data_IF_319165970569
#
_entry.id   IF_319165970569
#
_cell.length_a   1.000
_cell.length_b   1.000
_cell.length_c   1.000
_cell.angle_alpha   90.00
_cell.angle_beta   90.00
_cell.angle_gamma   90.00
#
_symmetry.space_group_name_H-M   'P 1'
#
loop_
_entity.id
_entity.type
_entity.pdbx_description
1 polymer ?
#
# COMPACT_ATOMS: atom_id res chain seq x y z
N UNK A 1 65.09 -50.62 45.33
CA UNK A 1 65.30 -50.34 43.77
C UNK A 1 64.47 -49.80 43.42
N UNK A 2 64.69 -49.11 43.07
CA UNK A 2 63.81 -47.64 42.18
C UNK A 2 63.99 -48.51 40.69
N UNK A 3 62.76 -48.71 40.42
CA UNK A 3 62.02 -48.36 38.67
C UNK A 3 61.73 -47.62 38.19
N UNK A 4 62.07 -46.25 37.50
CA UNK A 4 61.72 -45.22 36.85
C UNK A 4 60.45 -45.86 35.75
N UNK A 5 59.14 -44.71 35.58
CA UNK A 5 58.86 -44.87 34.04
C UNK A 5 58.59 -43.57 33.45
N UNK A 6 59.41 -43.76 32.05
CA UNK A 6 59.11 -42.24 31.52
C UNK A 6 58.08 -41.82 31.45
N UNK A 7 57.62 -39.91 31.64
CA UNK A 7 56.77 -39.62 30.64
C UNK A 7 56.80 -39.44 29.23
N UNK A 8 55.85 -39.70 28.48
CA UNK A 8 55.73 -39.34 27.39
C UNK A 8 55.03 -38.31 26.74
N UNK A 9 55.69 -37.51 26.31
CA UNK A 9 55.03 -36.32 26.30
C UNK A 9 54.24 -35.83 24.92
N UNK A 10 52.91 -35.80 24.64
CA UNK A 10 51.87 -36.03 23.50
C UNK A 10 51.87 -33.71 23.37
N UNK A 11 51.94 -33.62 22.30
CA UNK A 11 51.75 -32.48 22.06
C UNK A 11 50.44 -32.48 21.10
N UNK A 12 49.46 -32.07 21.39
CA UNK A 12 48.36 -31.86 20.55
C UNK A 12 48.37 -30.80 20.17
N UNK A 13 48.35 -30.57 18.67
CA UNK A 13 48.37 -29.36 18.10
C UNK A 13 46.90 -28.81 17.83
N UNK A 14 47.00 -27.59 18.48
CA UNK A 14 45.57 -27.02 18.24
C UNK A 14 45.23 -26.26 16.97
N UNK A 15 44.26 -27.01 16.49
CA UNK A 15 43.85 -26.32 15.11
C UNK A 15 43.25 -24.85 15.36
N UNK A 16 43.80 -24.00 15.27
CA UNK A 16 43.21 -22.41 15.21
C UNK A 16 41.83 -22.50 14.48
N UNK A 17 40.99 -22.69 14.69
CA UNK A 17 39.96 -22.18 13.54
C UNK A 17 40.00 -20.82 13.57
N UNK A 18 40.54 -20.37 12.54
CA UNK A 18 39.95 -18.98 12.20
C UNK A 18 38.79 -18.20 11.95
N UNK A 19 38.05 -18.03 12.83
CA UNK A 19 37.05 -17.70 12.65
C UNK A 19 37.04 -16.17 11.96
N UNK A 20 36.39 -16.41 10.81
CA UNK A 20 35.88 -15.78 9.59
C UNK A 20 34.66 -14.87 10.20
N UNK A 21 35.91 -13.60 10.76
CA UNK A 21 35.06 -12.25 11.26
C UNK A 21 34.16 -11.75 9.62
N UNK A 22 33.05 -12.73 9.15
CA UNK A 22 32.13 -12.10 8.28
C UNK A 22 31.09 -11.04 9.27
N UNK A 23 31.44 -9.78 8.59
CA UNK A 23 30.74 -8.93 9.05
C UNK A 23 29.37 -8.98 8.75
N UNK A 24 28.24 -9.66 8.75
CA UNK A 24 27.27 -9.86 8.71
C UNK A 24 26.33 -8.65 7.84
N UNK A 25 26.02 -8.39 6.78
CA UNK A 25 25.14 -7.27 5.71
C UNK A 25 23.95 -6.87 6.51
N UNK A 26 24.25 -5.60 6.71
CA UNK A 26 22.91 -5.16 7.09
C UNK A 26 21.79 -4.83 6.76
N UNK A 27 21.12 -5.82 5.99
CA UNK A 27 20.11 -6.41 4.67
C UNK A 27 18.58 -7.07 4.90
N UNK A 28 17.75 -6.96 4.89
CA UNK A 28 16.97 -7.84 5.50
C UNK A 28 16.92 -7.73 6.68
N UNK A 29 16.62 -8.66 7.68
CA UNK A 29 16.46 -9.26 8.95
C UNK A 29 17.54 -8.37 9.63
N UNK A 30 18.96 -9.09 9.39
CA UNK A 30 20.40 -8.53 10.19
C UNK A 30 20.53 -7.20 10.04
N UNK A 31 19.78 -6.51 9.22
CA UNK A 31 19.42 -4.80 9.64
C UNK A 31 19.27 -4.51 11.05
N UNK A 32 18.45 -5.49 11.83
CA UNK A 32 17.70 -5.36 13.17
C UNK A 32 19.22 -5.34 14.20
N UNK A 33 20.53 -5.93 13.59
CA UNK A 33 21.55 -5.60 14.46
C UNK A 33 21.52 -4.54 15.00
N UNK A 34 22.33 -3.95 16.29
CA UNK A 34 22.45 -2.56 16.64
C UNK A 34 23.45 -2.09 16.28
N UNK A 35 24.47 -2.74 15.46
CA UNK A 35 25.91 -2.12 15.00
C UNK A 35 25.92 -1.63 13.70
N UNK A 36 24.25 -2.01 12.79
CA UNK A 36 23.77 -1.39 11.73
C UNK A 36 23.21 -0.21 11.87
N UNK A 37 23.73 0.55 11.01
CA UNK A 37 23.35 2.26 11.21
C UNK A 37 22.46 2.12 10.36
N UNK A 38 21.04 3.06 10.95
CA UNK A 38 20.04 3.85 10.22
C UNK A 38 20.49 4.63 9.30
N UNK A 39 19.60 4.51 7.93
CA UNK A 39 19.63 5.44 7.14
C UNK A 39 18.75 6.21 7.08
N UNK A 40 17.55 6.07 7.64
CA UNK A 40 16.23 7.10 7.95
C UNK A 40 16.64 8.43 8.90
N UNK A 41 15.90 9.40 8.36
CA UNK A 41 16.15 10.39 8.85
C UNK A 41 15.21 10.88 9.84
N UNK A 42 16.29 11.46 11.41
CA UNK A 42 15.59 12.20 12.35
C UNK A 42 14.41 12.91 12.21
N UNK A 43 13.66 12.57 12.99
CA UNK A 43 12.05 13.25 12.96
C UNK A 43 11.09 13.14 14.79
N UNK A 44 10.58 13.44 14.73
CA UNK A 44 9.53 13.47 15.41
C UNK A 44 8.64 12.63 15.90
N UNK A 45 8.50 11.70 16.17
CA UNK A 45 7.13 10.69 16.37
C UNK A 45 6.12 11.12 17.43
N UNK A 46 4.77 11.57 16.87
CA UNK A 46 3.66 11.24 18.18
C UNK A 46 3.10 10.18 17.52
N UNK A 47 1.86 9.47 18.27
CA UNK A 47 0.95 8.87 17.98
C UNK A 47 -0.84 9.10 18.71
N UNK A 48 -1.31 8.89 17.55
CA UNK A 48 -3.09 9.29 17.91
C UNK A 48 -4.09 8.36 17.38
N UNK A 49 -5.20 8.30 17.89
CA UNK A 49 -6.03 7.56 17.81
C UNK A 49 -7.49 8.12 17.60
N UNK A 50 -8.01 8.30 16.51
CA UNK A 50 -9.06 9.34 15.61
C UNK A 50 -10.58 8.17 15.52
N UNK A 51 -11.60 8.99 15.57
CA UNK A 51 -12.62 7.70 15.30
C UNK A 51 -13.31 7.10 16.24
N UNK A 52 -13.70 6.19 16.22
CA UNK A 52 -13.76 4.70 17.19
C UNK A 52 -15.39 4.89 17.38
N UNK A 53 -16.11 4.08 17.73
CA UNK A 53 -17.55 4.18 18.37
C UNK A 53 -17.65 2.96 19.36
N UNK A 54 -18.43 3.18 20.24
CA UNK A 54 -19.31 2.32 21.32
C UNK A 54 -19.95 1.00 20.94
N UNK A 55 -19.36 -0.03 21.52
CA UNK A 55 -20.22 -1.17 21.11
C UNK A 55 -20.70 -1.47 22.27
N UNK A 56 -21.45 -2.03 22.59
CA UNK A 56 -22.16 -2.11 24.18
C UNK A 56 -22.24 -3.91 23.90
N UNK A 57 -21.93 -4.51 24.88
CA UNK A 57 -21.92 -5.71 25.35
C UNK A 57 -22.48 -6.15 27.01
N UNK A 58 -21.86 -7.27 27.35
CA UNK A 58 -23.07 -8.05 28.16
C UNK A 58 -22.53 -7.39 29.39
N UNK A 59 -21.06 -6.88 29.07
CA UNK A 59 -19.89 -6.54 30.71
C UNK A 59 -19.57 -4.56 30.58
N UNK A 60 -20.47 -4.00 29.55
CA UNK A 60 -20.23 -2.69 29.21
C UNK A 60 -20.04 -1.99 27.85
N UNK A 61 -19.25 -0.83 27.89
CA UNK A 61 -19.01 -1.03 26.16
C UNK A 61 -17.39 -1.07 25.67
N UNK A 62 -17.26 -1.18 24.74
CA UNK A 62 -16.02 -1.44 23.64
C UNK A 62 -15.78 -0.04 23.17
N UNK A 63 -14.57 0.20 22.75
CA UNK A 63 -14.23 1.43 21.66
C UNK A 63 -13.96 0.53 20.66
N UNK A 64 -14.38 0.87 19.43
CA UNK A 64 -14.02 -0.40 18.31
C UNK A 64 -14.07 0.66 16.85
N UNK A 65 -13.29 -0.21 16.22
CA UNK A 65 -13.43 1.48 14.44
C UNK A 65 -12.18 2.27 14.40
N UNK A 66 -11.76 2.17 15.75
CA UNK A 66 -10.87 3.43 15.87
C UNK A 66 -9.78 3.43 14.83
N UNK A 67 -9.13 4.79 14.35
CA UNK A 67 -7.99 4.67 13.33
C UNK A 67 -6.48 5.15 14.01
N UNK A 68 -5.79 4.05 14.36
CA UNK A 68 -4.39 4.69 14.57
C UNK A 68 -4.18 5.48 12.90
N UNK A 69 -2.95 6.53 13.93
CA UNK A 69 -2.57 7.36 13.39
C UNK A 69 -0.90 7.84 13.89
N UNK A 70 0.38 7.38 13.10
CA UNK A 70 1.21 8.39 13.32
C UNK A 70 1.75 9.00 12.83
N UNK A 71 2.11 10.47 13.35
CA UNK A 71 2.47 11.77 12.82
C UNK A 71 3.87 11.74 13.12
N UNK A 72 4.97 12.00 11.94
CA UNK A 72 6.58 11.77 11.98
C UNK A 72 6.59 13.51 11.02
N UNK A 73 7.14 13.97 12.18
CA UNK A 73 7.63 15.43 11.64
C UNK A 73 9.24 16.13 11.64
N UNK A 74 9.71 16.63 10.30
CA UNK A 74 10.50 16.52 10.27
C UNK A 74 11.79 17.16 11.09
N UNK A 75 12.91 17.23 11.53
CA UNK A 75 13.51 17.78 12.51
C UNK A 75 14.16 19.18 12.14
N UNK A 76 14.42 19.27 10.91
CA UNK A 76 14.55 20.36 9.84
C UNK A 76 13.42 21.27 10.05
N UNK A 77 12.28 21.22 10.67
CA UNK A 77 10.70 22.09 10.93
C UNK A 77 10.26 21.52 9.42
N UNK A 78 8.52 21.88 9.64
CA UNK A 78 7.94 21.76 8.31
C UNK A 78 7.77 22.71 7.63
N UNK A 79 8.20 22.55 6.12
CA UNK A 79 8.13 23.79 5.16
C UNK A 79 7.07 23.77 4.00
N UNK A 80 6.51 22.42 4.01
CA UNK A 80 5.49 22.13 3.24
C UNK A 80 3.99 22.40 3.35
N UNK A 81 3.39 23.48 2.90
CA UNK A 81 2.17 23.90 3.11
C UNK A 81 0.98 22.88 3.28
N UNK A 82 0.76 21.56 2.96
CA UNK A 82 -0.18 20.84 3.50
C UNK A 82 0.74 19.03 3.80
N UNK A 83 0.12 18.61 4.59
CA UNK A 83 0.81 17.10 5.10
C UNK A 83 0.39 16.70 4.31
N UNK A 84 1.04 15.01 4.10
CA UNK A 84 0.33 13.66 3.30
C UNK A 84 0.36 12.78 4.17
N UNK A 85 -0.79 11.70 3.80
CA UNK A 85 -1.21 10.77 4.40
C UNK A 85 -1.03 9.55 3.61
N UNK A 86 -0.35 8.46 4.19
CA UNK A 86 -0.34 7.27 3.56
C UNK A 86 -0.99 6.07 4.20
N UNK A 87 -1.77 5.52 3.15
CA UNK A 87 -2.76 4.52 2.85
C UNK A 87 -2.45 3.02 2.97
N UNK A 88 -2.08 2.12 3.39
CA UNK A 88 -1.54 0.91 3.09
C UNK A 88 -2.32 -0.11 2.42
N UNK A 89 -2.09 -1.00 1.38
CA UNK A 89 -2.46 -2.16 1.16
C UNK A 89 -2.75 -3.53 1.61
N UNK A 90 -4.03 -4.12 1.48
CA UNK A 90 -4.19 -5.35 1.82
C UNK A 90 -3.41 -6.22 2.33
N UNK A 91 -3.25 -7.18 3.35
CA UNK A 91 -2.78 -7.58 4.25
C UNK A 91 -1.14 -7.22 4.80
N UNK A 92 -1.06 -5.77 4.85
CA UNK A 92 0.22 -5.51 4.75
C UNK A 92 -0.30 -4.29 6.19
N UNK A 93 0.62 -3.50 6.78
CA UNK A 93 0.30 -2.31 8.00
C UNK A 93 0.81 -0.68 6.97
N UNK A 94 1.33 0.47 7.56
CA UNK A 94 1.58 1.65 7.59
C UNK A 94 3.17 0.89 7.59
N UNK A 95 3.76 0.28 8.19
CA UNK A 95 5.02 -0.20 7.68
C UNK A 95 5.50 -0.13 6.72
N UNK A 96 5.21 -0.97 5.81
CA UNK A 96 5.56 -0.01 4.16
C UNK A 96 5.56 1.24 3.70
N UNK A 97 5.60 1.98 4.58
CA UNK A 97 6.18 3.29 4.24
C UNK A 97 7.00 3.51 4.75
N UNK A 98 7.53 3.07 5.49
CA UNK A 98 8.58 3.16 6.19
C UNK A 98 9.96 2.96 5.53
N UNK A 99 11.12 2.25 6.05
CA UNK A 99 12.43 1.61 5.06
C UNK A 99 11.95 0.30 4.85
N UNK A 100 12.94 0.30 3.49
CA UNK A 100 12.44 -0.65 2.63
C UNK A 100 12.56 -2.12 3.21
N UNK A 101 12.44 -3.39 2.90
CA UNK A 101 12.59 -4.70 3.07
C UNK A 101 14.07 -4.54 3.25
N UNK A 102 14.73 -4.21 2.49
CA UNK A 102 16.20 -4.60 1.84
C UNK A 102 16.91 -3.25 3.10
N UNK A 103 16.30 -2.53 3.66
CA UNK A 103 17.02 -1.20 4.71
C UNK A 103 16.90 -0.07 4.23
N UNK A 104 16.69 -0.02 3.06
CA UNK A 104 16.69 1.91 2.26
C UNK A 104 15.86 2.77 2.79
N UNK A 105 15.78 4.02 2.42
CA UNK A 105 14.52 4.70 2.71
C UNK A 105 13.44 4.47 1.84
N UNK A 106 12.48 4.56 2.53
CA UNK A 106 10.97 4.33 2.34
C UNK A 106 10.77 5.85 1.42
N UNK A 107 9.53 5.79 1.55
CA UNK A 107 8.69 7.02 1.07
C UNK A 107 8.54 7.92 2.16
N UNK A 108 7.94 7.47 3.74
CA UNK A 108 8.39 8.30 4.91
C UNK A 108 9.65 9.14 4.88
N UNK A 109 10.89 8.13 4.68
CA UNK A 109 11.81 9.21 5.24
C UNK A 109 12.04 10.27 3.88
N UNK A 110 11.90 9.69 2.21
CA UNK A 110 11.60 10.45 1.25
C UNK A 110 10.77 12.17 1.41
N UNK A 111 10.05 12.07 1.97
CA UNK A 111 8.73 13.06 1.94
C UNK A 111 9.51 14.15 3.52
N UNK A 112 9.70 13.27 4.52
CA UNK A 112 10.62 14.25 5.85
C UNK A 112 11.66 14.97 5.17
N UNK A 113 12.40 14.06 3.99
CA UNK A 113 13.74 15.31 4.06
C UNK A 113 13.26 15.94 3.07
N UNK A 114 12.03 15.82 2.59
CA UNK A 114 11.71 17.20 1.76
C UNK A 114 10.41 18.43 2.43
N UNK A 115 10.58 17.79 3.55
CA UNK A 115 9.71 19.12 4.49
C UNK A 115 8.60 18.94 4.80
N UNK A 116 7.61 17.99 4.24
CA UNK A 116 6.65 17.02 4.44
C UNK A 116 6.17 17.00 5.98
N UNK A 117 4.96 17.53 6.82
CA UNK A 117 4.62 16.31 7.91
C UNK A 117 3.90 15.45 7.68
N UNK A 118 4.15 14.36 8.08
CA UNK A 118 3.57 12.85 7.37
C UNK A 118 2.96 12.28 8.67
N UNK A 119 1.80 11.74 8.24
CA UNK A 119 1.05 10.98 8.93
C UNK A 119 1.02 9.26 7.80
N UNK A 120 1.16 8.41 8.90
CA UNK A 120 0.71 7.00 8.51
C UNK A 120 0.29 6.11 9.46
N UNK A 121 -0.86 5.66 8.55
CA UNK A 121 -1.97 4.77 9.01
C UNK A 121 -1.68 3.44 9.23
N UNK A 122 -2.49 3.03 9.94
CA UNK A 122 -3.14 1.67 10.35
C UNK A 122 -4.78 1.75 9.66
N UNK A 123 -4.83 1.32 8.81
CA UNK A 123 -6.41 1.15 8.38
C UNK A 123 -7.35 0.05 9.43
N UNK A 124 -8.51 0.96 9.61
CA UNK A 124 -9.62 0.17 10.81
C UNK A 124 -9.02 -1.30 10.42
N UNK A 125 -9.34 -1.83 11.50
CA UNK A 125 -9.07 -3.23 11.77
C UNK A 125 -7.76 -3.97 11.25
N UNK A 126 -6.74 -3.32 11.00
CA UNK A 126 -5.78 -3.42 10.61
C UNK A 126 -4.63 -3.11 11.86
N UNK A 127 -3.55 -3.80 11.95
CA UNK A 127 -2.56 -4.01 13.15
C UNK A 127 -2.56 -2.75 13.93
N UNK A 128 -2.10 -1.67 14.29
CA UNK A 128 -2.70 -1.24 15.60
C UNK A 128 -4.12 -0.37 15.95
N UNK A 129 -4.56 -0.04 14.63
CA UNK A 129 -6.28 -0.05 14.32
C UNK A 129 -7.30 -1.76 14.76
N UNK A 130 -7.57 -1.55 16.03
CA UNK A 130 -8.40 -2.66 16.46
C UNK A 130 -9.16 -3.44 15.24
N UNK A 131 -9.22 -4.49 15.60
CA UNK A 131 -10.18 -5.77 15.31
C UNK A 131 -11.65 -5.82 15.85
N UNK A 132 -12.69 -5.86 15.54
CA UNK A 132 -14.11 -5.83 16.57
C UNK A 132 -14.03 -7.74 16.25
N UNK A 133 -14.29 -8.35 15.41
CA UNK A 133 -14.33 -9.64 14.39
C UNK A 133 -13.11 -10.34 15.59
N UNK A 134 -13.34 -10.93 16.52
CA UNK A 134 -12.50 -12.21 16.95
C UNK A 134 -12.35 -13.28 16.26
N UNK A 135 -13.24 -13.67 15.46
CA UNK A 135 -13.58 -14.88 14.35
C UNK A 135 -12.53 -14.48 12.96
N UNK A 136 -13.06 -13.02 12.69
CA UNK A 136 -12.69 -12.54 11.03
C UNK A 136 -11.57 -12.12 11.47
N UNK A 137 -10.19 -12.10 12.01
CA UNK A 137 -8.83 -11.34 12.00
C UNK A 137 -7.94 -12.86 12.06
N UNK A 138 -7.54 -13.37 10.85
CA UNK A 138 -7.46 -14.41 9.77
C UNK A 138 -6.43 -13.99 8.68
N UNK A 139 -5.12 -14.80 8.02
CA UNK A 139 -4.74 -14.67 6.99
C UNK A 139 -5.34 -15.11 5.93
N UNK A 140 -5.36 -14.19 4.83
CA UNK A 140 -6.11 -14.63 3.43
C UNK A 140 -5.07 -15.83 3.25
N UNK A 141 -5.76 -16.94 2.37
CA UNK A 141 -4.98 -18.17 1.52
C UNK A 141 -4.09 -17.42 0.54
N UNK A 142 -4.76 -16.61 0.14
CA UNK A 142 -3.72 -15.71 -1.48
C UNK A 142 -2.61 -15.35 -0.68
N UNK A 143 -1.85 -15.05 0.85
CA UNK A 143 -1.09 -14.52 1.51
C UNK A 143 -0.11 -15.49 1.94
N UNK A 144 -0.03 -16.95 1.20
CA UNK A 144 1.22 -18.09 0.85
C UNK A 144 2.63 -16.90 0.64
N UNK A 145 3.54 -18.09 1.36
CA UNK A 145 4.73 -17.46 0.67
C UNK A 145 5.03 -17.44 -0.97
N UNK A 146 4.16 -18.41 -1.26
CA UNK A 146 4.44 -18.83 -2.54
C UNK A 146 3.69 -17.96 -3.61
N UNK A 147 2.93 -17.69 -3.10
CA UNK A 147 1.44 -16.72 -3.50
C UNK A 147 2.26 -15.13 -3.72
N UNK A 148 2.78 -14.38 -2.23
CA UNK A 148 3.46 -13.42 -2.63
C UNK A 148 4.56 -13.29 -3.10
N UNK A 149 5.42 -14.87 -3.47
CA UNK A 149 6.52 -14.73 -4.35
C UNK A 149 5.50 -14.15 -5.67
N UNK A 150 4.76 -14.90 -6.22
CA UNK A 150 4.10 -14.75 -7.44
C UNK A 150 3.34 -13.57 -7.96
N UNK A 151 2.90 -13.31 -6.96
CA UNK A 151 2.06 -12.19 -7.03
C UNK A 151 2.66 -10.70 -7.23
N UNK A 152 3.60 -10.84 -6.21
CA UNK A 152 4.32 -9.32 -5.69
C UNK A 152 6.21 -9.19 -5.90
N UNK A 153 6.58 -10.46 -5.60
CA UNK A 153 8.44 -9.76 -5.42
C UNK A 153 8.91 -10.88 -6.77
N UNK A 154 8.42 -11.69 -7.04
CA UNK A 154 9.47 -12.37 -8.03
C UNK A 154 8.14 -12.77 -9.19
N UNK A 155 7.05 -11.91 -9.68
CA UNK A 155 6.00 -12.44 -10.58
C UNK A 155 6.32 -12.63 -11.80
N UNK A 156 7.80 -12.55 -12.50
CA UNK A 156 8.15 -13.29 -13.76
C UNK A 156 8.74 -14.42 -13.61
N UNK A 157 8.53 -15.87 -12.44
CA UNK A 157 9.26 -16.68 -12.62
C UNK A 157 7.44 -17.57 -12.51
N UNK A 158 6.47 -16.58 -12.35
CA UNK A 158 5.18 -17.07 -12.73
C UNK A 158 4.35 -16.28 -13.01
N UNK A 159 4.81 -16.09 -14.56
CA UNK A 159 4.11 -14.99 -15.29
C UNK A 159 2.51 -15.69 -15.23
N UNK A 160 1.56 -14.40 -14.89
CA UNK A 160 0.31 -15.34 -15.11
C UNK A 160 -0.48 -14.18 -16.09
N UNK A 161 0.39 -12.69 -16.66
CA UNK A 161 0.04 -12.24 -17.30
C UNK A 161 1.14 -11.79 -18.18
N UNK A 162 1.21 -11.29 -19.74
CA UNK A 162 2.70 -11.33 -19.99
C UNK A 162 3.69 -10.44 -19.93
N UNK A 163 2.80 -9.05 -18.97
CA UNK A 163 4.39 -8.05 -18.69
C UNK A 163 4.36 -8.44 -17.67
N UNK A 164 4.56 -9.23 -16.55
CA UNK A 164 5.11 -9.81 -15.77
C UNK A 164 6.36 -9.95 -15.42
N UNK A 165 6.86 -10.79 -16.94
CA UNK A 165 8.51 -11.24 -17.60
C UNK A 165 9.36 -9.49 -17.19
N UNK A 166 8.59 -8.86 -17.19
CA UNK A 166 9.43 -7.11 -17.33
C UNK A 166 10.04 -6.70 -15.44
N UNK A 167 9.37 -7.48 -14.54
CA UNK A 167 9.60 -7.14 -13.81
C UNK A 167 11.24 -7.59 -13.32
N UNK A 168 12.08 -6.33 -12.56
CA UNK A 168 13.44 -6.19 -12.34
C UNK A 168 14.02 -5.65 -10.91
N UNK A 169 12.61 -5.10 -10.83
CA UNK A 169 13.07 -3.88 -9.45
C UNK A 169 12.95 -4.62 -7.79
N UNK A 170 12.52 -5.59 -7.94
CA UNK A 170 12.50 -5.85 -6.25
C UNK A 170 14.16 -6.08 -5.87
N UNK A 171 14.26 -5.74 -4.51
CA UNK A 171 15.24 -5.77 -3.95
C UNK A 171 15.64 -7.36 -3.60
N UNK A 172 16.91 -7.38 -4.06
CA UNK A 172 17.12 -9.08 -4.12
C UNK A 172 16.79 -9.97 -5.38
N UNK A 173 16.71 -11.17 -4.71
CA UNK A 173 15.69 -12.09 -5.93
C UNK A 173 14.52 -12.28 -5.88
N UNK A 174 14.10 -11.62 -4.27
CA UNK A 174 12.60 -11.96 -4.44
C UNK A 174 11.56 -13.05 -4.26
N UNK A 175 12.69 -14.44 -4.39
CA UNK A 175 12.68 -15.83 -3.96
C UNK A 175 12.08 -16.08 -2.68
N UNK A 176 11.97 -16.82 -2.38
CA UNK A 176 11.67 -17.48 -0.70
C UNK A 176 13.13 -18.17 -0.08
N UNK A 177 13.34 -17.71 0.77
CA UNK A 177 15.06 -17.51 1.27
C UNK A 177 15.88 -16.23 1.01
N UNK A 178 15.22 -15.72 0.14
CA UNK A 178 16.10 -14.52 0.09
C UNK A 178 15.72 -13.06 1.04
N UNK A 179 16.44 -12.58 1.86
CA UNK A 179 16.45 -11.53 2.87
C UNK A 179 15.53 -10.62 3.05
N UNK A 180 15.16 -10.06 1.58
CA UNK A 180 14.68 -8.85 1.29
C UNK A 180 12.97 -9.51 1.18
N UNK A 181 13.09 -10.77 0.66
CA UNK A 181 11.77 -11.58 0.62
C UNK A 181 11.24 -11.23 1.74
N UNK A 182 12.24 -12.51 2.47
CA UNK A 182 12.20 -12.85 3.97
C UNK A 182 11.54 -11.77 5.18
N UNK A 183 12.11 -10.22 4.76
CA UNK A 183 11.98 -9.80 5.75
C UNK A 183 10.93 -8.58 5.25
N UNK A 184 10.06 -8.33 3.74
CA UNK A 184 8.71 -8.54 3.36
C UNK A 184 7.58 -8.91 3.96
N UNK A 185 7.60 -10.28 3.70
CA UNK A 185 7.18 -11.05 4.21
C UNK A 185 6.74 -11.73 5.82
N UNK A 186 7.31 -11.08 6.75
CA UNK A 186 7.10 -10.85 7.75
C UNK A 186 6.33 -10.07 8.23
N UNK A 187 6.46 -8.94 7.09
CA UNK A 187 5.29 -7.73 7.25
C UNK A 187 3.65 -7.77 7.28
N UNK A 188 3.47 -9.49 7.01
CA UNK A 188 2.19 -9.57 6.30
C UNK A 188 1.18 -10.11 7.39
N UNK A 189 0.08 -9.31 7.51
CA UNK A 189 -0.60 -9.42 8.61
C UNK A 189 -2.08 -9.64 7.84
N UNK A 190 -2.87 -10.16 9.14
CA UNK A 190 -4.13 -10.57 8.42
C UNK A 190 -4.96 -9.07 8.35
N UNK A 191 -6.22 -8.98 7.89
CA UNK A 191 -6.68 -7.74 7.47
C UNK A 191 -8.38 -8.09 7.32
N UNK A 192 -9.38 -7.17 7.40
CA UNK A 192 -10.74 -7.55 7.75
C UNK A 192 -11.45 -8.12 6.52
N UNK A 193 -12.37 -9.33 6.71
CA UNK A 193 -12.92 -9.59 5.57
C UNK A 193 -14.40 -9.04 5.03
N UNK A 194 -14.90 -7.73 6.33
CA UNK A 194 -15.69 -6.91 6.12
C UNK A 194 -15.46 -5.97 5.63
N UNK A 195 -15.42 -5.56 4.16
CA UNK A 195 -15.09 -4.10 3.07
C UNK A 195 -15.78 -3.03 3.72
N UNK A 196 -17.49 -3.23 3.96
CA UNK A 196 -18.39 -2.45 4.11
C UNK A 196 -18.60 -1.94 5.18
N UNK A 197 -17.97 -2.52 6.18
CA UNK A 197 -17.55 -2.07 7.62
C UNK A 197 -16.64 -1.44 7.83
N UNK A 198 -15.28 -1.28 7.24
CA UNK A 198 -13.86 -1.02 7.24
C UNK A 198 -14.43 0.25 6.23
N UNK A 199 -15.13 -0.05 5.38
CA UNK A 199 -15.94 1.67 4.71
C UNK A 199 -16.10 2.45 5.65
N UNK A 200 -17.36 2.26 6.05
CA UNK A 200 -18.25 2.84 7.11
C UNK A 200 -17.18 3.40 8.41
N UNK A 201 -16.44 2.27 9.07
CA UNK A 201 -15.38 3.18 9.51
C UNK A 201 -14.52 4.48 9.70
N UNK A 202 -14.03 4.15 7.80
CA UNK A 202 -13.11 5.22 7.26
C UNK A 202 -13.73 6.35 7.06
N UNK A 203 -14.88 6.32 6.45
CA UNK A 203 -15.46 7.30 6.49
C UNK A 203 -15.77 8.29 7.79
N UNK A 204 -16.39 7.89 8.68
CA UNK A 204 -15.88 8.53 10.02
C UNK A 204 -14.22 9.10 10.12
N UNK A 205 -13.60 8.19 10.74
CA UNK A 205 -12.23 8.60 11.27
C UNK A 205 -11.48 9.29 10.04
N UNK A 206 -11.63 8.79 9.27
CA UNK A 206 -10.49 9.58 8.18
C UNK A 206 -10.98 11.30 8.08
N UNK A 207 -12.37 11.49 7.98
CA UNK A 207 -13.16 12.89 7.56
C UNK A 207 -12.84 13.29 8.50
N UNK A 208 -13.14 12.78 10.21
CA UNK A 208 -12.68 13.38 11.34
C UNK A 208 -10.81 13.63 11.43
N UNK A 209 -10.21 12.70 11.11
CA UNK A 209 -8.39 13.37 11.37
C UNK A 209 -8.26 14.19 10.00
N UNK A 210 -8.90 14.08 8.78
CA UNK A 210 -8.95 15.81 8.05
C UNK A 210 -9.65 16.44 8.41
N UNK A 211 -10.37 17.07 8.85
CA UNK A 211 -10.49 17.97 10.02
C UNK A 211 -10.01 19.04 11.19
N UNK A 212 -9.56 17.49 11.56
CA UNK A 212 -8.32 18.15 12.50
C UNK A 212 -7.18 18.33 12.09
N UNK A 213 -6.51 18.05 10.59
CA UNK A 213 -5.27 18.24 10.58
C UNK A 213 -5.38 19.06 8.81
N UNK A 214 -6.68 19.69 8.28
CA UNK A 214 -6.80 20.40 7.35
C UNK A 214 -6.58 20.09 6.09
N UNK A 215 -6.73 20.54 4.79
CA UNK A 215 -5.96 19.97 3.42
C UNK A 215 -4.96 19.52 3.27
N UNK A 216 -5.12 17.81 2.59
CA UNK A 216 -4.30 17.08 2.63
C UNK A 216 -4.06 16.12 1.48
N UNK A 217 -2.93 15.72 1.24
CA UNK A 217 -2.72 14.67 0.27
C UNK A 217 -2.29 13.41 0.38
N UNK A 218 -3.55 12.61 -0.26
CA UNK A 218 -3.10 11.32 0.30
C UNK A 218 -2.67 10.08 -0.77
N UNK A 219 -2.23 9.56 -0.23
CA UNK A 219 -1.30 8.45 -1.24
C UNK A 219 -1.53 7.63 -0.55
N UNK A 220 -2.00 6.14 -1.44
CA UNK A 220 -2.55 5.34 -0.90
C UNK A 220 -1.62 4.15 -1.81
N UNK A 221 -2.20 2.94 -1.67
CA UNK A 221 -1.07 1.64 -2.14
C UNK A 221 -2.17 0.25 -2.03
N UNK A 222 -2.95 0.13 -3.75
CA UNK A 222 -3.50 -1.49 -3.58
C UNK A 222 -4.84 -1.49 -2.71
N UNK A 223 -5.72 -2.00 -1.93
CA UNK A 223 -6.42 -1.81 -1.20
C UNK A 223 -6.48 -0.74 -0.32
N UNK A 224 -5.79 0.17 0.20
CA UNK A 224 -5.66 0.95 0.77
C UNK A 224 -6.56 2.69 0.12
N UNK A 225 -6.32 2.47 -1.65
CA UNK A 225 -7.19 3.64 -2.52
C UNK A 225 -8.39 3.27 -2.20
N UNK A 226 -9.09 2.49 -1.55
CA UNK A 226 -10.74 2.53 -1.07
C UNK A 226 -11.05 3.70 -0.49
N UNK A 227 -10.20 4.29 0.71
CA UNK A 227 -10.05 5.16 1.59
C UNK A 227 -9.91 6.40 1.10
N UNK A 228 -8.97 6.52 0.42
CA UNK A 228 -8.95 8.46 -0.12
C UNK A 228 -10.24 8.64 -0.97
N UNK A 229 -10.55 7.66 -1.18
CA UNK A 229 -11.73 7.85 -2.77
C UNK A 229 -13.15 8.02 -1.84
N UNK A 230 -13.49 7.82 -0.85
CA UNK A 230 -14.27 7.59 -0.02
C UNK A 230 -14.20 9.31 0.60
N UNK A 231 -13.47 9.20 1.49
CA UNK A 231 -12.77 10.65 1.86
C UNK A 231 -12.76 11.74 0.81
N UNK A 232 -12.60 11.79 -0.48
CA UNK A 232 -13.09 12.69 -1.72
C UNK A 232 -14.95 12.24 -1.97
N UNK A 233 -15.74 11.42 -1.54
CA UNK A 233 -17.06 11.69 -1.92
C UNK A 233 -17.28 12.24 -0.18
N UNK A 234 -16.94 12.30 0.49
CA UNK A 234 -17.71 12.67 2.24
C UNK A 234 -17.01 14.15 2.72
N UNK A 235 -15.93 14.43 2.32
CA UNK A 235 -15.39 15.61 2.82
C UNK A 235 -14.29 15.87 1.67
N UNK A 236 -14.85 16.47 0.43
CA UNK A 236 -14.15 16.50 -0.94
C UNK A 236 -12.69 18.02 0.01
N UNK A 237 -13.17 18.83 0.47
CA UNK A 237 -12.75 19.99 0.77
C UNK A 237 -11.59 20.15 1.66
N UNK A 238 -11.25 18.86 2.21
CA UNK A 238 -10.16 18.42 2.68
C UNK A 238 -9.29 18.00 2.25
N UNK A 239 -9.44 17.13 0.74
CA UNK A 239 -8.89 16.09 -0.16
C UNK A 239 -7.86 16.70 -1.09
N UNK A 240 -6.50 17.42 -0.60
CA UNK A 240 -6.07 18.39 -1.81
C UNK A 240 -5.16 17.45 -2.97
N UNK A 241 -5.28 15.99 -3.27
CA UNK A 241 -5.45 15.01 -4.09
C UNK A 241 -5.02 13.69 -3.65
N UNK A 242 -5.92 12.89 -4.59
CA UNK A 242 -6.28 11.49 -4.08
C UNK A 242 -4.86 10.80 -5.35
N UNK A 243 -3.72 10.21 -4.65
CA UNK A 243 -2.52 9.35 -5.43
C UNK A 243 -2.63 8.00 -4.85
N UNK A 244 -2.81 7.58 -6.17
CA UNK A 244 -2.86 6.12 -5.95
C UNK A 244 -1.47 5.10 -6.86
N UNK A 245 -0.80 4.27 -6.16
CA UNK A 245 0.30 3.71 -6.53
C UNK A 245 -0.87 2.08 -6.57
N UNK A 246 -1.68 2.07 -8.06
CA UNK A 246 -2.53 0.67 -8.14
C UNK A 246 -3.43 0.75 -7.37
N UNK A 247 -4.28 1.13 -7.70
CA UNK A 247 -5.38 1.46 -6.86
C UNK A 247 -6.80 0.41 -6.97
N UNK A 248 -6.80 -0.12 -5.78
CA UNK A 248 -7.84 -1.55 -5.91
C UNK A 248 -9.55 -0.94 -5.99
N UNK A 249 -10.05 0.07 -6.15
CA UNK A 249 -10.89 0.65 -7.08
C UNK A 249 -11.57 0.31 -8.51
N UNK A 250 -11.19 -1.15 -9.11
CA UNK A 250 -11.82 -1.31 -10.11
C UNK A 250 -13.47 -1.85 -10.39
N UNK A 251 -13.37 -0.98 -11.21
CA UNK A 251 -15.42 -0.48 -11.51
C UNK A 251 -16.24 -2.30 -11.30
N UNK A 252 -16.91 -2.37 -10.25
CA UNK A 252 -17.90 -3.46 -10.44
C UNK A 252 -16.67 -4.84 -9.93
N UNK A 253 -15.94 -4.81 -10.58
CA UNK A 253 -15.43 -6.36 -10.65
C UNK A 253 -13.47 -6.35 -10.08
N UNK A 254 -13.59 -7.66 -9.55
CA UNK A 254 -12.27 -8.06 -9.27
C UNK A 254 -12.07 -9.13 -10.36
N UNK A 255 -10.82 -8.94 -10.97
CA UNK A 255 -10.43 -9.90 -11.88
C UNK A 255 -9.75 -11.09 -11.33
N UNK A 256 -9.54 -12.12 -11.42
CA UNK A 256 -9.15 -13.40 -11.57
C UNK A 256 -7.80 -13.67 -12.34
N UNK A 257 -6.82 -15.11 -12.25
CA UNK A 257 -5.62 -15.20 -13.04
C UNK A 257 -6.03 -15.79 -14.37
N UNK A 258 -7.07 -16.02 -14.62
CA UNK A 258 -7.41 -16.57 -16.62
C UNK A 258 -8.29 -15.58 -16.86
N UNK A 259 -8.42 -15.92 -18.06
CA UNK A 259 -9.37 -14.99 -18.98
C UNK A 259 -11.26 -15.39 -18.30
N UNK A 260 -11.91 -14.29 -18.34
CA UNK A 260 -13.00 -14.50 -17.67
C UNK A 260 -13.65 -14.71 -16.41
N UNK A 261 -12.26 -14.46 -15.80
CA UNK A 261 -12.32 -15.00 -14.15
C UNK A 261 -12.28 -13.97 -13.11
N UNK A 262 -12.98 -13.73 -12.16
CA UNK A 262 -13.24 -12.75 -11.48
C UNK A 262 -14.12 -12.83 -10.40
N UNK A 263 -14.80 -11.85 -10.04
CA UNK A 263 -16.13 -11.49 -8.77
C UNK A 263 -16.81 -10.31 -9.03
N UNK A 264 -17.75 -10.05 -9.00
CA UNK A 264 -18.32 -9.30 -8.59
C UNK A 264 -18.29 -8.31 -7.16
N UNK A 265 -18.18 -7.00 -7.18
CA UNK A 265 -17.49 -6.39 -6.17
C UNK A 265 -17.68 -4.85 -6.37
N UNK A 266 -17.77 -4.19 -5.04
CA UNK A 266 -18.45 -2.45 -5.28
C UNK A 266 -19.39 -2.14 -5.67
N UNK A 267 -20.40 -2.87 -5.42
CA UNK A 267 -21.87 -2.39 -6.34
C UNK A 267 -22.12 -1.05 -6.54
N UNK A 268 -21.78 -0.02 -6.10
CA UNK A 268 -21.54 1.01 -5.91
C UNK A 268 -20.71 1.68 -6.75
N UNK A 269 -20.61 0.55 -8.17
CA UNK A 269 -19.58 1.21 -8.77
C UNK A 269 -17.80 1.60 -8.30
N UNK A 270 -17.48 2.09 -7.33
CA UNK A 270 -15.50 2.29 -6.82
C UNK A 270 -15.75 1.85 -5.05
N UNK A 271 -17.15 1.43 -4.98
CA UNK A 271 -16.98 1.03 -3.27
C UNK A 271 -17.74 0.05 -3.54
N UNK A 272 -18.36 -0.28 -1.81
CA UNK A 272 -19.01 -1.59 -1.21
C UNK A 272 -19.82 -0.83 -0.46
N UNK A 273 -20.08 0.87 -0.21
CA UNK A 273 -21.07 2.08 0.31
C UNK A 273 -21.39 2.36 -0.43
N UNK A 274 -22.51 3.48 -0.06
CA UNK A 274 -23.39 4.60 -0.92
C UNK A 274 -22.37 5.44 -1.68
N UNK A 275 -22.48 5.98 -2.59
CA UNK A 275 -21.65 7.18 -3.16
C UNK A 275 -22.39 8.36 -3.70
N UNK A 276 -22.19 9.51 -3.56
CA UNK A 276 -22.92 10.64 -4.17
C UNK A 276 -22.88 10.94 -5.54
N UNK A 277 -23.85 10.03 -6.34
CA UNK A 277 -24.24 10.20 -7.60
C UNK A 277 -25.29 11.27 -8.03
N UNK A 278 -24.82 11.73 -9.21
CA UNK A 278 -26.04 12.77 -9.29
C UNK A 278 -26.34 12.20 -11.26
N UNK A 279 -27.74 11.76 -11.50
CA UNK A 279 -28.78 11.76 -10.18
C UNK A 279 -28.53 10.93 -9.07
N UNK A 280 -29.28 11.22 -7.93
CA UNK A 280 -29.06 10.34 -6.52
C UNK A 280 -29.51 9.03 -7.56
N UNK A 281 -28.48 8.00 -6.88
CA UNK A 281 -28.84 6.42 -6.24
C UNK A 281 -29.27 5.55 -5.89
N UNK A 282 -30.35 5.35 -5.59
CA UNK A 282 -31.47 4.95 -4.28
C UNK A 282 -31.08 3.04 -4.16
N UNK A 283 -30.84 2.40 -5.05
CA UNK A 283 -30.78 0.88 -5.43
C UNK A 283 -29.70 0.93 -6.72
N UNK A 284 -29.13 -0.22 -5.90
CA UNK A 284 -27.69 -0.34 -6.71
C UNK A 284 -28.21 -0.99 -8.45
N UNK A 285 -28.77 -1.57 -8.44
CA UNK A 285 -29.82 -2.19 -9.55
C UNK A 285 -29.74 -0.94 -10.99
N UNK A 286 -29.52 0.67 -10.25
CA UNK A 286 -30.14 1.74 -11.19
C UNK A 286 -28.78 1.78 -11.66
N UNK A 287 -27.44 0.89 -11.34
CA UNK A 287 -26.41 1.36 -11.95
C UNK A 287 -25.88 0.26 -12.99
N UNK A 288 -26.82 0.77 -14.20
CA UNK A 288 -26.77 -0.51 -15.17
C UNK A 288 -25.12 -0.44 -15.81
N UNK A 289 -24.83 -1.69 -15.64
CA UNK A 289 -23.12 -1.71 -16.23
C UNK A 289 -23.12 -2.24 -17.58
N UNK A 290 -22.18 -2.21 -18.31
CA UNK A 290 -21.48 -2.48 -19.80
C UNK A 290 -20.06 -3.46 -19.46
N UNK A 291 -20.05 -4.49 -20.33
CA UNK A 291 -18.53 -4.93 -20.36
C UNK A 291 -17.87 -4.00 -21.96
N UNK A 292 -16.70 -3.45 -21.52
CA UNK A 292 -15.99 -2.91 -22.64
C UNK A 292 -14.64 -3.23 -23.19
N UNK A 293 -14.12 -3.24 -24.68
CA UNK A 293 -13.42 -3.88 -24.88
C UNK A 293 -13.17 -5.95 -24.71
N UNK A 294 -12.11 -6.12 -25.28
CA UNK A 294 -11.83 -7.70 -24.96
C UNK A 294 -10.85 -8.46 -23.90
N UNK A 295 -11.58 -9.09 -23.20
CA UNK A 295 -10.70 -9.41 -21.87
C UNK A 295 -9.56 -10.93 -22.68
N UNK A 296 -8.04 -10.19 -22.23
CA UNK A 296 -6.47 -10.90 -22.48
C UNK A 296 -6.19 -10.72 -21.44
N UNK A 297 -5.65 -11.72 -20.83
CA UNK A 297 -4.37 -11.52 -19.82
C UNK A 297 -3.12 -10.55 -20.11
N UNK A 298 -2.82 -9.84 -21.43
CA UNK A 298 -2.62 -8.72 -21.66
C UNK A 298 -3.31 -7.02 -21.72
N UNK A 299 -4.34 -7.72 -21.23
CA UNK A 299 -5.11 -6.30 -21.32
C UNK A 299 -6.65 -6.93 -20.58
N UNK A 300 -7.35 -6.65 -19.83
CA UNK A 300 -8.38 -7.12 -19.22
C UNK A 300 -9.52 -6.27 -19.73
N UNK A 301 -10.69 -6.54 -20.24
CA UNK A 301 -12.10 -5.78 -20.70
C UNK A 301 -12.21 -4.73 -18.89
N UNK A 302 -13.05 -3.59 -19.51
CA UNK A 302 -13.93 -3.47 -18.00
C UNK A 302 -15.15 -3.00 -17.82
N UNK A 303 -15.41 -3.39 -16.49
CA UNK A 303 -17.03 -2.98 -16.03
C UNK A 303 -17.26 -1.64 -16.19
N UNK A 304 -18.18 -1.05 -16.58
CA UNK A 304 -18.23 0.28 -16.94
C UNK A 304 -20.11 0.91 -16.73
N UNK A 305 -20.17 1.89 -16.29
CA UNK A 305 -21.17 2.72 -16.37
C UNK A 305 -22.16 2.30 -17.70
N UNK A 306 -23.01 1.93 -17.95
CA UNK A 306 -24.07 2.07 -19.24
C UNK A 306 -24.52 3.57 -19.54
N UNK A 307 -24.57 4.40 -20.81
CA UNK A 307 -24.77 5.38 -21.12
C UNK A 307 -26.14 5.74 -20.82
N UNK A 308 -26.72 6.84 -20.87
CA UNK A 308 -26.03 7.80 -20.20
C UNK A 308 -24.86 7.86 -18.75
N UNK A 309 -23.90 8.00 -18.52
CA UNK A 309 -23.34 7.38 -17.04
C UNK A 309 -24.13 8.53 -15.95
N UNK A 310 -23.70 8.35 -15.10
CA UNK A 310 -23.94 9.30 -13.78
C UNK A 310 -23.00 10.06 -13.13
N UNK A 311 -23.00 10.69 -12.76
CA UNK A 311 -21.86 11.74 -12.38
C UNK A 311 -21.66 11.48 -10.76
N UNK A 312 -20.49 11.96 -10.12
CA UNK A 312 -20.27 11.67 -9.34
C UNK A 312 -19.19 13.03 -8.75
N UNK A 313 -19.90 14.35 -8.38
CA UNK A 313 -19.50 15.30 -8.41
C UNK A 313 -18.32 15.54 -7.61
N UNK A 314 -18.66 15.29 -6.57
CA UNK A 314 -17.61 15.60 -5.49
C UNK A 314 -16.17 14.82 -5.30
N UNK A 315 -16.45 13.32 -5.97
CA UNK A 315 -14.95 12.81 -6.49
C UNK A 315 -14.35 13.22 -7.30
N UNK A 316 -15.28 14.03 -8.33
CA UNK A 316 -14.74 14.50 -9.62
C UNK A 316 -14.13 15.90 -9.11
N UNK A 317 -14.34 16.57 -8.32
CA UNK A 317 -14.07 17.53 -7.58
C UNK A 317 -12.42 17.83 -7.34
N UNK A 318 -12.11 16.62 -6.63
CA UNK A 318 -10.74 16.28 -5.93
C UNK A 318 -9.99 15.73 -7.04
N UNK A 319 -8.24 16.31 -7.54
CA UNK A 319 -7.70 15.75 -8.34
C UNK A 319 -7.08 14.44 -7.83
N UNK A 320 -6.89 13.82 -9.01
CA UNK A 320 -6.94 12.06 -8.87
C UNK A 320 -5.66 12.23 -9.65
N UNK A 321 -4.82 11.12 -8.88
CA UNK A 321 -3.80 10.16 -9.90
C UNK A 321 -3.78 8.63 -9.58
N UNK A 322 -3.19 8.44 -10.69
CA UNK A 322 -3.11 6.86 -10.73
C UNK A 322 -1.72 6.50 -11.13
N UNK A 323 -0.83 5.71 -10.42
CA UNK A 323 0.67 5.02 -11.10
C UNK A 323 0.54 3.86 -11.35
N UNK A 324 1.01 3.17 -12.28
CA UNK A 324 0.87 1.92 -12.34
C UNK A 324 2.36 1.47 -12.98
N UNK A 325 2.91 0.65 -12.30
CA UNK A 325 4.51 -0.21 -12.65
C UNK A 325 3.76 -0.96 -14.06
N UNK A 326 4.87 -1.42 -14.90
CA UNK A 326 4.68 -2.10 -16.40
C UNK A 326 4.99 -3.23 -16.12
N UNK A 327 5.24 -3.83 -14.81
CA UNK A 327 5.37 -5.40 -14.74
C UNK A 327 4.67 -6.01 -13.50
N UNK A 328 3.81 -4.69 -12.73
CA UNK A 328 2.72 -5.02 -12.50
C UNK A 328 1.28 -5.35 -13.06
N UNK A 329 0.11 -6.46 -12.50
CA UNK A 329 -1.13 -7.11 -12.62
C UNK A 329 -1.89 -5.86 -13.44
N UNK A 330 -1.71 -4.59 -12.47
CA UNK A 330 -2.68 -3.74 -12.60
C UNK A 330 -2.78 -2.66 -14.50
N UNK A 331 -1.33 -2.96 -14.67
CA UNK A 331 -0.93 -2.66 -16.52
C UNK A 331 -2.08 -3.70 -17.22
N UNK A 332 -2.61 -4.26 -16.66
CA UNK A 332 -3.83 -4.66 -17.33
C UNK A 332 -4.70 -4.57 -17.26
N UNK A 333 -5.41 -3.82 -16.41
CA UNK A 333 -6.60 -3.35 -16.12
C UNK A 333 -7.01 -1.85 -15.41
N UNK A 334 -5.98 -0.82 -14.90
CA UNK A 334 -5.81 0.70 -14.41
C UNK A 334 -6.53 1.43 -15.54
N UNK A 335 -6.71 0.78 -16.73
CA UNK A 335 -7.49 1.96 -17.85
C UNK A 335 -9.17 2.01 -17.39
N UNK A 336 -9.87 1.19 -16.55
CA UNK A 336 -10.79 0.47 -16.19
C UNK A 336 -11.16 1.26 -15.57
N UNK A 337 -10.08 1.97 -14.09
CA UNK A 337 -11.07 3.21 -13.25
C UNK A 337 -10.72 4.34 -14.22
N UNK A 338 -9.57 4.93 -14.85
CA UNK A 338 -9.80 5.71 -15.70
C UNK A 338 -10.82 6.75 -16.55
N UNK A 339 -11.60 4.91 -17.24
CA UNK A 339 -12.36 4.84 -17.75
C UNK A 339 -13.54 5.72 -17.30
N UNK A 340 -13.93 4.66 -15.85
CA UNK A 340 -15.37 5.05 -15.13
C UNK A 340 -15.26 6.36 -14.55
N UNK A 341 -13.72 7.10 -14.04
CA UNK A 341 -13.72 8.52 -13.40
C UNK A 341 -14.25 9.20 -14.20
N UNK A 342 -13.75 9.35 -15.65
CA UNK A 342 -14.01 10.25 -16.90
C UNK A 342 -15.45 10.47 -17.28
N UNK A 343 -16.10 9.09 -17.18
CA UNK A 343 -17.88 9.29 -17.27
C UNK A 343 -18.17 9.37 -16.23
N UNK A 344 -17.73 9.19 -14.73
CA UNK A 344 -18.24 10.09 -13.77
C UNK A 344 -18.11 11.90 -13.68
N UNK A 345 -17.62 12.47 -14.57
CA UNK A 345 -16.86 13.56 -14.98
C UNK A 345 -16.34 14.17 -13.95
N UNK A 346 -14.82 13.46 -14.01
CA UNK A 346 -13.37 13.70 -13.25
C UNK A 346 -12.81 13.93 -14.29
N UNK A 347 -11.51 14.52 -14.09
CA UNK A 347 -10.22 14.48 -14.98
C UNK A 347 -8.91 13.91 -14.49
N UNK A 348 -8.73 12.38 -14.52
CA UNK A 348 -7.86 11.71 -13.49
C UNK A 348 -6.78 11.62 -14.55
N UNK A 349 -5.43 11.92 -13.94
CA UNK A 349 -3.91 12.02 -14.65
C UNK A 349 -4.16 10.71 -14.23
N UNK A 350 -3.09 9.44 -15.46
CA UNK A 350 -2.56 8.25 -15.14
C UNK A 350 -1.27 8.31 -15.96
N UNK A 351 -0.55 8.14 -14.83
CA UNK A 351 0.96 7.98 -15.12
C UNK A 351 1.58 6.03 -15.15
N UNK A 352 1.78 6.15 -16.25
CA UNK A 352 2.62 4.87 -16.96
C UNK A 352 4.11 5.26 -15.97
N UNK A 353 4.72 4.15 -15.91
CA UNK A 353 5.92 4.52 -14.63
C UNK A 353 7.43 4.22 -16.20
N UNK A 354 6.99 3.24 -17.31
CA UNK A 354 7.69 3.51 -18.14
C UNK A 354 7.34 4.66 -19.15
N UNK A 355 6.57 5.12 -19.75
CA UNK A 355 6.36 6.14 -20.09
C UNK A 355 7.37 7.59 -19.82
N UNK A 356 7.50 7.64 -18.22
CA UNK A 356 8.86 8.75 -17.67
C UNK A 356 10.00 7.81 -17.92
N UNK A 357 9.94 6.68 -18.57
CA UNK A 357 11.65 5.85 -18.08
C UNK A 357 12.05 5.17 -16.82
N UNK A 358 10.79 4.96 -16.06
CA UNK A 358 10.66 4.29 -15.02
C UNK A 358 10.57 3.04 -15.23
N UNK A 359 11.75 1.91 -15.18
CA UNK A 359 10.93 0.51 -15.95
C UNK A 359 11.70 -0.80 -15.10
N UNK A 360 10.51 -1.56 -15.13
CA UNK A 360 10.66 -2.79 -14.17
C UNK A 360 10.09 -3.17 -13.27
N UNK A 361 9.06 -2.03 -12.86
CA UNK A 361 8.47 -2.24 -11.32
C UNK A 361 7.37 -3.32 -11.37
N UNK A 362 7.11 -3.52 -10.57
CA UNK A 362 6.10 -4.74 -9.95
C UNK A 362 4.74 -3.59 -9.05
N UNK A 363 3.94 -4.48 -8.29
CA UNK A 363 2.74 -3.74 -7.44
C UNK A 363 3.31 -3.33 -6.26
N UNK A 364 4.34 -3.47 -5.66
CA UNK A 364 4.77 -2.68 -4.30
C UNK A 364 6.28 -2.14 -5.03
N UNK A 365 5.94 -0.95 -6.00
CA UNK A 365 6.67 -0.25 -6.45
C UNK A 365 7.41 0.90 -5.51
N UNK A 366 6.86 1.23 -4.09
CA UNK A 366 7.06 2.17 -3.63
C UNK A 366 8.21 1.45 -2.74
N UNK A 367 8.56 0.34 -2.23
CA UNK A 367 9.49 -0.77 -2.07
C UNK A 367 10.82 -1.06 -2.99
N UNK A 368 10.64 -1.11 -4.10
CA UNK A 368 11.13 -1.60 -5.12
C UNK A 368 13.22 -0.72 -5.16
N UNK A 369 13.84 -0.89 -6.17
CA UNK A 369 15.11 -0.22 -6.04
C UNK A 369 15.35 1.26 -6.18
N UNK A 370 14.58 1.70 -7.63
CA UNK A 370 14.23 2.76 -7.98
C UNK A 370 13.05 3.54 -6.96
N UNK A 371 12.25 3.15 -5.92
CA UNK A 371 11.63 3.77 -5.11
C UNK A 371 11.81 5.34 -4.83
N UNK A 372 12.79 5.80 -4.85
CA UNK A 372 13.06 7.45 -4.84
C UNK A 372 12.52 8.05 -6.08
N UNK A 373 12.81 7.58 -7.31
CA UNK A 373 12.58 7.92 -8.47
C UNK A 373 10.57 8.25 -8.68
N UNK A 374 10.10 6.84 -8.44
CA UNK A 374 8.69 7.39 -7.91
C UNK A 374 8.15 8.12 -6.93
N UNK A 375 8.89 8.59 -5.57
CA UNK A 375 8.40 8.88 -4.45
C UNK A 375 8.79 10.69 -5.52
N UNK A 376 9.86 11.09 -6.01
CA UNK A 376 10.20 11.93 -6.87
C UNK A 376 8.57 12.41 -7.83
N UNK A 377 8.61 11.55 -8.75
CA UNK A 377 7.54 11.47 -9.51
C UNK A 377 5.96 11.84 -8.84
N UNK A 378 5.94 11.45 -7.90
CA UNK A 378 4.34 11.65 -7.09
C UNK A 378 5.00 13.26 -6.45
N UNK A 379 5.93 13.43 -6.02
CA UNK A 379 6.23 15.22 -5.58
C UNK A 379 6.06 16.11 -6.83
N UNK A 380 6.69 15.75 -8.12
CA UNK A 380 6.47 16.80 -9.09
C UNK A 380 5.09 16.90 -9.37
N UNK A 381 3.93 15.81 -9.34
CA UNK A 381 2.67 15.99 -9.25
C UNK A 381 2.04 17.12 -8.52
N UNK A 382 2.38 16.80 -6.97
CA UNK A 382 2.24 17.39 -5.49
C UNK A 382 2.40 19.07 -6.24
N UNK A 383 3.93 19.52 -6.66
CA UNK A 383 4.22 20.45 -6.87
C UNK A 383 3.66 21.45 -8.34
N UNK A 384 3.13 20.21 -8.78
CA UNK A 384 2.70 21.08 -10.07
C UNK A 384 0.91 21.77 -9.97
N UNK A 385 0.61 20.43 -9.25
CA UNK A 385 -1.03 21.32 -8.28
C UNK A 385 -1.11 22.03 -7.39
N UNK A 386 -0.09 22.22 -6.61
CA UNK A 386 0.29 23.54 -5.54
C UNK A 386 0.63 24.20 -6.32
N UNK A 387 1.17 24.64 -7.17
CA UNK A 387 1.81 25.63 -8.31
C UNK A 387 0.71 26.55 -8.88
N UNK A 388 -0.40 25.36 -9.39
CA UNK A 388 -1.72 26.14 -10.12
C UNK A 388 -2.38 27.07 -9.27
N UNK A 389 -1.99 28.43 -8.99
CA UNK A 389 -2.52 29.79 -8.79
C UNK A 389 -2.51 30.29 -10.35
#
# INVERSE_FOLDING_TARGET
MYRTLGLALTVLGGVVNAVTNTTQPCTGLAAINPRCISNQSYHQRDIFYVGGRSLDISTGNLTVDQLYVEKLTPSAGVTQPKPLIFFHGGAVSGTTWLNTPDGRKGFATYFLDHGYQVYILDHISVGRSSQMDTRDYVLWNTTTQESVQAAFTAPELVPTYPQAELHTQWPGTGRIGDPSFDAFRKGVVPFTSNFTLGELAMRVAGCELLALIGPSYLISHSLGSTYPLLLSNDCPEYVAGNINLEHSNHPFWNYGVAIDAGSATRPWGLSNTPLDYEPAVDDVSELRQVVVGNDTLARRNCRLQAEPARKLPKIASVPYLCLTGEASVHVTYDHCIIQFLRQAGGTPDWIKLADRNITGNGHFMHLEKNNMDIAKLVEDWIVKRGDGR
#
